data_IF_013547557035
#
_entry.id   IF_013547557035
#
_cell.length_a   1.000
_cell.length_b   1.000
_cell.length_c   1.000
_cell.angle_alpha   90.00
_cell.angle_beta   90.00
_cell.angle_gamma   90.00
#
_symmetry.space_group_name_H-M   'P 1'
#
loop_
_entity.id
_entity.type
_entity.pdbx_description
1 polymer ?
#
# COMPACT_ATOMS: atom_id res chain seq x y z
N UNK A 1 0.31 -22.93 5.08
CA UNK A 1 0.09 -21.82 5.22
C UNK A 1 -1.12 -20.97 5.33
N UNK A 2 -1.92 -20.68 5.79
CA UNK A 2 -3.03 -19.58 5.81
C UNK A 2 -2.66 -18.06 5.42
N UNK A 3 -2.41 -17.77 3.87
CA UNK A 3 -2.72 -16.48 3.54
C UNK A 3 -3.99 -15.11 3.86
N UNK A 4 -3.43 -14.27 4.69
CA UNK A 4 -4.34 -13.44 5.25
C UNK A 4 -4.92 -12.34 4.20
N UNK A 5 -4.79 -12.57 3.10
CA UNK A 5 -5.09 -12.30 1.99
C UNK A 5 -5.06 -12.68 0.66
N UNK A 6 -6.03 -12.18 -0.37
CA UNK A 6 -6.45 -12.68 -1.74
C UNK A 6 -5.60 -12.12 -2.56
N UNK A 7 -5.75 -12.73 -4.08
CA UNK A 7 -5.78 -12.02 -5.38
C UNK A 7 -6.54 -10.69 -5.70
N UNK A 8 -6.48 -9.49 -5.90
CA UNK A 8 -6.21 -8.05 -5.70
C UNK A 8 -6.40 -7.49 -4.71
N UNK A 9 -5.88 -7.82 -3.14
CA UNK A 9 -6.06 -7.36 -2.45
C UNK A 9 -5.04 -6.67 -1.95
N UNK A 10 -5.14 -5.27 -1.20
CA UNK A 10 -3.72 -3.69 -0.90
C UNK A 10 -2.68 -4.91 -0.18
N UNK A 11 -1.62 -5.02 -0.62
CA UNK A 11 -0.79 -5.59 0.88
C UNK A 11 0.42 -4.55 0.41
N UNK A 12 1.55 -4.91 1.57
CA UNK A 12 2.59 -4.22 2.15
C UNK A 12 3.47 -5.02 2.40
N UNK A 13 4.73 -4.51 2.00
CA UNK A 13 5.79 -5.70 2.45
C UNK A 13 5.93 -4.76 3.60
N UNK A 14 6.71 -5.60 4.68
CA UNK A 14 7.14 -5.07 6.12
C UNK A 14 8.36 -4.99 6.05
N UNK A 15 9.25 -5.41 4.99
CA UNK A 15 10.90 -5.50 4.70
C UNK A 15 11.27 -4.11 4.30
N UNK A 16 10.44 -3.85 2.81
CA UNK A 16 11.13 -3.10 2.20
C UNK A 16 9.82 -1.62 2.06
N UNK A 17 8.81 -1.89 2.54
CA UNK A 17 7.41 -0.75 2.64
C UNK A 17 6.70 -0.38 1.32
N UNK A 18 7.18 -1.44 0.15
CA UNK A 18 6.58 -0.87 -1.05
C UNK A 18 5.24 -1.75 -1.06
N UNK A 19 4.11 -0.93 -1.34
CA UNK A 19 2.99 -0.97 -1.45
C UNK A 19 2.10 -1.57 -2.70
N UNK A 20 1.23 -2.48 -2.89
CA UNK A 20 0.93 -2.77 -4.33
C UNK A 20 -0.25 -3.72 -4.20
N UNK A 21 -1.00 -3.95 -5.38
CA UNK A 21 -2.17 -5.11 -5.32
C UNK A 21 -1.73 -6.41 -5.90
N UNK A 22 -2.04 -7.68 -5.19
CA UNK A 22 -1.51 -8.68 -4.87
C UNK A 22 -2.44 -9.15 -6.65
N UNK A 23 -1.45 -9.70 -7.40
CA UNK A 23 -1.38 -9.81 -9.32
C UNK A 23 -1.41 -11.43 -9.42
N UNK A 24 -0.76 -12.25 -8.35
CA UNK A 24 0.22 -13.50 -8.39
C UNK A 24 0.46 -14.41 -7.16
N UNK A 25 0.41 -15.71 -7.14
CA UNK A 25 1.02 -16.07 -6.06
C UNK A 25 1.82 -17.52 -6.91
N UNK A 26 2.80 -18.04 -6.36
CA UNK A 26 3.15 -18.66 -7.31
C UNK A 26 4.50 -19.77 -5.68
N UNK A 27 4.76 -21.00 -5.99
CA UNK A 27 5.85 -21.77 -5.16
C UNK A 27 7.12 -22.13 -6.40
N UNK A 28 8.25 -21.22 -6.09
CA UNK A 28 9.32 -22.05 -6.81
C UNK A 28 9.47 -23.15 -6.27
N UNK A 29 10.54 -24.23 -7.05
CA UNK A 29 11.15 -25.73 -6.37
C UNK A 29 12.10 -24.82 -5.16
N UNK A 30 12.97 -23.82 -5.24
CA UNK A 30 14.04 -24.04 -4.20
C UNK A 30 13.62 -22.93 -3.68
N UNK A 31 12.05 -22.15 -2.93
CA UNK A 31 11.79 -20.90 -2.43
C UNK A 31 10.67 -21.39 -1.75
N UNK A 32 10.17 -21.01 -0.40
CA UNK A 32 8.81 -20.76 -0.06
C UNK A 32 8.02 -19.79 -0.93
N UNK A 33 6.42 -19.79 -1.15
CA UNK A 33 5.93 -19.65 -1.53
C UNK A 33 5.86 -17.92 -1.64
N UNK A 34 5.97 -17.39 -3.03
CA UNK A 34 6.27 -15.85 -3.18
C UNK A 34 4.87 -15.21 -3.62
N UNK A 35 4.86 -14.12 -3.26
CA UNK A 35 3.51 -12.73 -3.54
C UNK A 35 3.88 -11.79 -4.78
N UNK A 36 3.31 -11.97 -6.07
CA UNK A 36 3.66 -10.73 -6.90
C UNK A 36 2.99 -10.00 -6.61
N UNK A 37 2.91 -8.57 -6.94
CA UNK A 37 2.18 -7.43 -6.77
C UNK A 37 2.10 -6.43 -7.54
N UNK A 38 1.69 -5.11 -7.86
CA UNK A 38 1.44 -4.29 -8.89
C UNK A 38 1.42 -2.95 -8.38
N UNK A 39 2.12 -2.55 -8.25
CA UNK A 39 2.14 -0.99 -7.32
C UNK A 39 1.45 0.16 -8.50
N UNK A 40 1.20 1.53 -7.69
CA UNK A 40 0.85 2.14 -8.88
C UNK A 40 1.08 2.89 -9.78
N UNK A 41 2.56 2.80 -9.92
CA UNK A 41 3.39 3.33 -10.85
C UNK A 41 3.58 2.03 -12.13
N UNK A 42 2.85 1.19 -11.90
CA UNK A 42 3.04 -0.24 -13.13
C UNK A 42 4.15 -0.84 -12.54
N UNK A 43 5.18 -0.89 -11.68
CA UNK A 43 5.92 -1.84 -11.03
C UNK A 43 5.81 -3.08 -11.04
N UNK A 44 5.98 -4.32 -11.33
CA UNK A 44 5.92 -5.51 -10.44
C UNK A 44 6.87 -5.86 -9.50
N UNK A 45 6.54 -6.25 -8.16
CA UNK A 45 7.64 -6.50 -7.26
C UNK A 45 7.27 -7.78 -6.67
N UNK A 46 7.89 -8.58 -6.28
CA UNK A 46 7.60 -9.78 -5.61
C UNK A 46 8.50 -9.94 -4.38
N UNK A 47 8.16 -11.24 -3.29
CA UNK A 47 8.84 -11.41 -2.14
C UNK A 47 8.15 -12.51 -1.45
N UNK A 48 8.84 -13.40 -0.45
CA UNK A 48 8.01 -14.44 0.24
C UNK A 48 6.40 -13.95 1.03
N UNK A 49 5.78 -14.76 0.66
CA UNK A 49 4.20 -14.47 1.21
C UNK A 49 4.32 -14.14 2.31
N UNK A 50 5.04 -14.35 3.13
CA UNK A 50 5.05 -14.36 4.80
C UNK A 50 5.53 -12.69 5.11
N UNK A 51 6.05 -11.98 4.10
CA UNK A 51 6.39 -10.73 4.14
C UNK A 51 5.62 -9.86 3.98
N UNK A 52 4.43 -10.03 3.26
CA UNK A 52 3.38 -9.21 3.00
C UNK A 52 2.06 -9.11 3.89
N UNK A 53 1.72 -8.39 3.98
CA UNK A 53 0.70 -7.97 5.34
C UNK A 53 -0.68 -7.25 4.56
N UNK A 54 -1.80 -7.16 4.72
CA UNK A 54 -3.00 -6.73 4.04
C UNK A 54 -3.07 -5.55 4.72
N UNK A 55 -3.25 -4.19 4.23
CA UNK A 55 -3.77 -3.06 3.99
C UNK A 55 -4.83 -2.67 3.26
N UNK A 56 -5.75 -2.21 4.59
CA UNK A 56 -6.88 -1.08 3.95
C UNK A 56 -6.10 -0.11 3.94
N UNK A 57 -5.30 0.51 4.81
CA UNK A 57 -4.87 1.81 4.45
C UNK A 57 -4.63 2.43 3.27
N UNK A 58 -5.01 3.23 2.38
CA UNK A 58 -4.75 4.17 1.51
C UNK A 58 -3.73 4.91 2.07
N UNK A 59 -2.67 4.83 1.43
CA UNK A 59 -1.82 6.04 1.59
C UNK A 59 -1.78 7.26 0.58
N UNK A 60 -2.12 8.74 0.86
CA UNK A 60 -2.27 9.45 -0.03
C UNK A 60 -1.03 10.25 0.21
N UNK A 61 0.11 10.79 -0.89
CA UNK A 61 0.95 11.98 -0.74
C UNK A 61 0.29 12.68 -0.74
N UNK A 62 0.07 13.47 0.18
CA UNK A 62 -0.41 14.96 0.41
C UNK A 62 0.06 15.81 -0.92
N UNK A 63 -0.73 16.10 -1.87
CA UNK A 63 -0.75 17.31 -2.77
C UNK A 63 -0.13 18.49 -1.94
N UNK A 64 1.17 18.99 -2.71
CA UNK A 64 1.68 19.66 -2.26
C UNK A 64 1.15 21.16 -1.97
N UNK A 65 0.83 21.72 -0.62
CA UNK A 65 0.48 22.86 0.32
C UNK A 65 0.01 24.20 -0.64
N UNK A 66 -1.02 23.94 -2.06
CA UNK A 66 -1.87 24.36 -2.40
C UNK A 66 -3.45 24.08 -1.84
N UNK A 67 -4.15 25.17 -1.02
CA UNK A 67 -4.83 25.73 0.02
C UNK A 67 -6.13 25.18 -0.57
N UNK A 68 -6.51 25.69 -1.84
CA UNK A 68 -7.51 24.65 -2.55
C UNK A 68 -7.56 22.75 -2.60
N UNK A 69 -6.41 22.17 -2.19
CA UNK A 69 -6.43 21.26 -2.73
C UNK A 69 -6.74 20.48 -1.43
N UNK A 70 -6.02 21.06 -0.63
CA UNK A 70 -5.96 20.64 1.43
C UNK A 70 -7.20 20.55 1.75
N UNK A 71 -8.17 20.92 1.71
CA UNK A 71 -9.81 21.54 1.88
C UNK A 71 -10.63 19.77 1.05
N UNK A 72 -10.72 19.78 -0.23
CA UNK A 72 -10.66 18.79 -0.79
C UNK A 72 -10.63 17.35 0.15
N UNK A 73 -8.99 17.42 0.60
CA UNK A 73 -8.31 16.04 0.67
C UNK A 73 -9.02 15.87 1.58
N UNK A 74 -9.20 16.93 2.51
CA UNK A 74 -9.59 16.95 4.21
C UNK A 74 -11.25 16.21 4.72
N UNK A 75 -11.70 16.63 3.44
CA UNK A 75 -13.10 15.85 3.20
C UNK A 75 -13.29 14.80 2.95
N UNK A 76 -12.37 14.55 1.57
CA UNK A 76 -12.29 12.78 0.96
C UNK A 76 -11.81 12.45 2.92
N UNK A 77 -10.83 12.81 3.13
CA UNK A 77 -10.29 11.95 4.76
C UNK A 77 -11.15 11.44 5.69
N UNK A 78 -11.90 12.78 5.87
CA UNK A 78 -13.34 12.37 6.65
C UNK A 78 -14.61 11.48 6.38
N UNK A 79 -14.52 11.54 5.25
CA UNK A 79 -15.59 9.94 4.47
C UNK A 79 -14.91 8.72 4.43
N UNK A 80 -13.60 8.62 4.00
CA UNK A 80 -12.87 7.18 4.42
C UNK A 80 -12.94 6.62 5.77
N UNK A 81 -12.56 7.92 6.49
CA UNK A 81 -12.24 7.19 7.97
C UNK A 81 -13.98 6.89 8.63
N UNK A 82 -15.07 7.64 7.97
CA UNK A 82 -16.32 7.44 8.19
C UNK A 82 -16.84 5.64 8.02
N UNK A 83 -16.05 5.56 7.09
CA UNK A 83 -16.12 4.14 6.18
C UNK A 83 -15.07 3.09 6.79
N UNK A 84 -14.70 3.26 7.95
CA UNK A 84 -13.87 2.07 8.52
C UNK A 84 -12.35 1.85 7.88
N UNK A 85 -12.34 2.50 6.73
CA UNK A 85 -11.01 2.58 5.99
C UNK A 85 -10.11 3.86 6.31
N UNK A 86 -8.96 3.47 7.49
CA UNK A 86 -7.84 3.98 8.40
C UNK A 86 -6.54 4.42 7.29
N UNK A 87 -6.59 5.91 7.13
CA UNK A 87 -5.93 6.27 5.89
C UNK A 87 -5.08 7.04 6.60
N UNK A 88 -3.61 7.25 6.62
CA UNK A 88 -2.41 7.29 7.71
C UNK A 88 -1.92 8.18 5.91
N UNK A 89 -1.24 9.68 6.66
CA UNK A 89 -0.89 10.94 5.98
C UNK A 89 0.45 10.58 5.96
N UNK A 90 1.43 10.05 4.86
CA UNK A 90 3.18 10.43 5.24
C UNK A 90 2.82 11.75 5.05
N UNK A 91 3.68 12.59 6.30
CA UNK A 91 4.48 13.74 6.08
C UNK A 91 5.67 13.29 5.16
N UNK A 92 5.58 14.25 3.87
CA UNK A 92 6.99 14.56 3.64
C UNK A 92 8.67 14.73 4.60
N UNK A 93 8.90 14.17 4.81
CA UNK A 93 10.32 14.90 5.50
C UNK A 93 11.18 15.91 4.22
N UNK A 94 11.38 17.17 5.21
CA UNK A 94 11.75 18.28 4.52
C UNK A 94 13.42 18.01 4.52
N UNK A 95 13.82 17.64 3.16
CA UNK A 95 15.01 17.43 2.72
C UNK A 95 15.51 19.41 3.06
N UNK A 96 16.35 19.85 4.20
CA UNK A 96 16.66 20.88 4.03
C UNK A 96 18.21 20.89 3.19
N UNK A 97 18.29 22.08 2.32
CA UNK A 97 19.46 21.61 1.68
C UNK A 97 20.28 22.73 2.52
#
# INVERSE_FOLDING_TARGET
MIRGFSIGDKVRCISSGVIGYVVKFYTPTACEEQTMVETADGRFYHAPTRTWEKTDTIYFESPSRNIGISAICDSIYGELQKSGKHMVMARRKKEIK
#
